data_IF_724649162878
#
_entry.id   IF_724649162878
#
_cell.length_a   1.000
_cell.length_b   1.000
_cell.length_c   1.000
_cell.angle_alpha   90.00
_cell.angle_beta   90.00
_cell.angle_gamma   90.00
#
_symmetry.space_group_name_H-M   'P 1'
#
loop_
_entity.id
_entity.type
_entity.pdbx_description
1 polymer ?
#
# COMPACT_ATOMS: atom_id res chain seq x y z
N UNK A 1 -4.54 -9.64 5.18
CA UNK A 1 -3.00 -10.00 4.69
C UNK A 1 -2.54 -11.11 5.37
N UNK A 2 -2.34 -12.04 4.62
CA UNK A 2 -1.82 -13.37 5.66
C UNK A 2 0.17 -13.16 5.13
N UNK A 3 0.84 -13.81 6.80
CA UNK A 3 1.74 -13.46 7.08
C UNK A 3 2.56 -13.99 5.65
N UNK A 4 1.90 -15.61 5.04
CA UNK A 4 3.00 -16.47 4.24
C UNK A 4 2.77 -15.28 2.56
N UNK A 5 2.02 -13.98 2.35
CA UNK A 5 2.46 -13.41 1.36
C UNK A 5 3.55 -12.32 1.25
N UNK A 6 3.07 -11.72 2.46
CA UNK A 6 4.25 -10.98 3.37
C UNK A 6 5.28 -11.31 3.74
N UNK A 7 5.83 -12.81 3.49
CA UNK A 7 7.04 -13.06 3.36
C UNK A 7 7.58 -13.58 2.26
N UNK A 8 6.72 -14.48 1.44
CA UNK A 8 6.99 -14.07 0.07
C UNK A 8 7.52 -12.93 -0.82
N UNK A 9 6.29 -12.24 -0.45
CA UNK A 9 7.38 -10.49 -0.99
C UNK A 9 8.75 -9.76 -0.23
N UNK A 10 8.75 -10.10 0.61
CA UNK A 10 9.84 -9.89 1.53
C UNK A 10 10.90 -10.87 0.80
N UNK A 11 11.29 -11.92 1.00
CA UNK A 11 11.91 -13.15 0.52
C UNK A 11 12.29 -12.52 -0.87
N UNK A 12 11.43 -12.10 -1.41
CA UNK A 12 11.71 -11.71 -3.35
C UNK A 12 12.43 -10.35 -3.55
N UNK A 13 12.13 -9.32 -2.42
CA UNK A 13 12.83 -7.86 -2.42
C UNK A 13 14.37 -8.62 -1.58
N UNK A 14 14.62 -9.30 -0.99
CA UNK A 14 15.84 -9.72 -0.86
C UNK A 14 16.45 -10.15 -1.47
N UNK A 15 16.12 -11.40 -2.31
CA UNK A 15 16.33 -12.11 -3.48
C UNK A 15 16.95 -11.29 -4.18
N UNK A 16 16.56 -10.20 -5.21
CA UNK A 16 16.77 -9.50 -6.16
C UNK A 16 18.29 -8.17 -5.94
N UNK A 17 17.93 -8.21 -3.71
CA UNK A 17 18.84 -7.25 -3.76
C UNK A 17 20.06 -7.74 -3.39
N UNK A 18 20.43 -9.02 -2.91
CA UNK A 18 21.61 -9.94 -2.66
C UNK A 18 22.14 -10.44 -4.36
N UNK A 19 20.98 -10.88 -5.32
CA UNK A 19 21.20 -11.27 -6.73
C UNK A 19 21.70 -10.15 -7.15
N UNK A 20 21.63 -8.75 -7.24
CA UNK A 20 22.12 -7.54 -8.57
C UNK A 20 23.09 -7.14 -7.12
N UNK A 21 23.01 -7.53 -6.32
CA UNK A 21 24.18 -5.91 -5.26
C UNK A 21 23.41 -4.60 -5.13
N UNK A 22 22.37 -4.54 -5.84
CA UNK A 22 21.90 -2.94 -5.37
C UNK A 22 20.80 -2.87 -4.76
N UNK A 23 20.54 -1.40 -4.24
CA UNK A 23 19.21 -1.58 -3.73
C UNK A 23 18.05 -1.57 -4.67
N UNK A 24 17.23 -2.10 -4.65
CA UNK A 24 15.83 -2.75 -5.67
C UNK A 24 14.24 -0.96 -5.58
N UNK A 25 13.70 -1.23 -6.64
CA UNK A 25 12.69 -0.53 -6.89
C UNK A 25 11.66 -1.49 -6.46
N UNK A 26 10.66 -1.09 -5.68
CA UNK A 26 9.25 -2.08 -5.29
C UNK A 26 8.16 -0.64 -5.80
N UNK A 27 7.05 -1.24 -6.78
CA UNK A 27 5.97 -0.88 -7.06
C UNK A 27 5.10 -2.01 -6.58
N UNK A 28 3.93 -1.09 -5.72
CA UNK A 28 2.90 -2.36 -5.27
C UNK A 28 1.60 -1.42 -5.83
N UNK A 29 1.07 -2.27 -6.54
CA UNK A 29 -0.82 -2.13 -7.14
C UNK A 29 -1.54 -2.51 -6.19
N UNK A 30 -2.57 -1.84 -5.59
CA UNK A 30 -3.73 -1.71 -5.32
C UNK A 30 -3.87 -2.66 -4.15
N UNK A 31 -3.84 -4.15 -3.49
CA UNK A 31 -3.57 -5.44 -2.43
C UNK A 31 -1.70 -5.06 -2.37
N UNK A 32 -1.15 -4.92 -3.67
CA UNK A 32 0.18 -5.14 -3.63
C UNK A 32 0.55 -4.33 -2.67
N UNK A 33 0.50 -3.15 -2.53
CA UNK A 33 0.39 -2.19 -1.53
C UNK A 33 1.13 -1.98 0.22
N UNK A 34 -0.24 -2.85 0.51
CA UNK A 34 -0.42 -2.72 1.75
C UNK A 34 0.78 -4.05 2.20
N UNK A 35 0.57 -4.98 1.34
CA UNK A 35 1.53 -6.38 1.64
C UNK A 35 2.97 -6.22 1.43
N UNK A 36 3.42 -5.26 0.61
CA UNK A 36 4.63 -5.36 0.26
C UNK A 36 5.16 -4.03 1.48
N UNK A 37 4.07 -2.84 1.82
CA UNK A 37 4.37 -2.07 3.14
C UNK A 37 5.03 -2.59 4.01
N UNK A 38 4.00 -4.30 4.78
CA UNK A 38 4.43 -5.15 6.20
C UNK A 38 5.60 -5.68 5.49
N UNK A 39 5.99 -6.22 4.36
CA UNK A 39 7.37 -6.93 3.81
C UNK A 39 8.40 -6.32 3.90
N UNK A 40 8.48 -4.60 3.79
CA UNK A 40 9.40 -3.32 4.10
C UNK A 40 9.81 -3.68 5.50
N UNK A 41 8.56 -3.00 5.95
CA UNK A 41 8.52 -2.68 7.61
C UNK A 41 9.45 -3.70 8.56
N UNK A 42 8.53 -4.94 7.96
CA UNK A 42 9.60 -6.24 9.01
C UNK A 42 8.50 -6.53 10.36
N UNK A 43 9.37 -6.59 11.80
CA UNK A 43 8.74 -6.81 12.74
C UNK A 43 8.17 -8.19 12.79
N UNK A 44 6.87 -8.06 13.74
CA UNK A 44 6.30 -9.41 13.25
C UNK A 44 4.87 -9.33 12.73
N UNK A 45 4.64 -10.28 11.88
CA UNK A 45 3.12 -10.96 11.42
C UNK A 45 2.09 -10.28 12.33
N UNK A 46 1.11 -9.65 11.46
CA UNK A 46 -0.21 -9.52 12.85
C UNK A 46 -1.06 -10.77 13.09
N UNK A 47 -0.73 -11.49 12.24
CA UNK A 47 -1.97 -12.59 11.97
C UNK A 47 -1.23 -13.93 12.86
N UNK A 48 -0.01 -14.00 12.50
CA UNK A 48 0.56 -15.19 12.93
C UNK A 48 1.45 -14.98 14.07
N UNK A 49 2.13 -13.90 13.90
CA UNK A 49 3.26 -13.59 15.32
C UNK A 49 4.87 -13.73 14.80
N UNK A 50 4.98 -14.23 13.80
CA UNK A 50 6.10 -15.03 12.84
C UNK A 50 7.19 -13.71 12.95
N UNK A 51 8.17 -13.79 13.05
CA UNK A 51 8.88 -12.55 13.13
C UNK A 51 9.60 -12.37 11.81
N UNK A 52 9.61 -11.39 11.30
CA UNK A 52 10.02 -11.12 9.65
C UNK A 52 11.37 -10.40 9.72
N UNK A 53 11.86 -10.18 10.83
CA UNK A 53 13.42 -9.47 10.84
C UNK A 53 13.00 -7.85 11.07
N UNK A 54 14.44 -7.18 10.80
CA UNK A 54 14.42 -5.69 10.84
C UNK A 54 13.21 -5.02 9.48
N UNK A 55 13.29 -4.13 9.45
CA UNK A 55 13.09 -2.99 8.21
C UNK A 55 13.84 -3.22 6.90
N UNK A 56 13.34 -3.18 5.61
CA UNK A 56 14.07 -3.33 4.96
C UNK A 56 14.44 -1.69 4.20
N UNK A 57 13.66 -0.56 4.93
CA UNK A 57 13.94 0.66 4.26
C UNK A 57 15.45 1.61 3.47
N UNK A 58 16.64 0.61 4.23
CA UNK A 58 18.02 1.01 3.29
C UNK A 58 18.39 0.05 2.33
N UNK A 59 17.40 -0.96 1.88
CA UNK A 59 17.98 -1.67 0.63
C UNK A 59 16.81 -1.16 -0.10
N UNK A 60 15.99 -0.65 0.46
CA UNK A 60 14.81 0.01 -0.76
C UNK A 60 15.44 1.70 -1.18
N UNK A 61 15.96 1.55 -2.83
CA UNK A 61 15.99 2.99 -3.47
C UNK A 61 14.95 3.43 -3.15
N UNK A 62 13.70 3.62 -4.29
CA UNK A 62 12.17 4.17 -4.77
C UNK A 62 11.24 2.91 -4.51
N UNK A 63 10.01 3.13 -3.38
CA UNK A 63 8.76 3.04 -3.33
C UNK A 63 7.90 3.56 -3.66
N UNK A 64 7.12 2.97 -4.94
CA UNK A 64 5.61 3.31 -5.33
C UNK A 64 4.57 2.74 -5.16
N UNK A 65 3.64 3.01 -4.40
CA UNK A 65 2.34 2.83 -4.38
C UNK A 65 1.39 3.17 -5.06
N UNK A 66 0.98 2.50 -5.95
CA UNK A 66 0.01 2.92 -7.13
C UNK A 66 -1.73 2.41 -6.34
N UNK A 67 -2.74 2.88 -6.13
CA UNK A 67 -3.99 2.38 -5.70
C UNK A 67 -3.76 2.03 -4.38
N UNK A 68 -3.23 2.23 -3.35
CA UNK A 68 -3.18 1.46 -2.27
C UNK A 68 -4.42 1.62 -1.37
N UNK A 69 -4.87 0.66 -0.65
CA UNK A 69 -5.54 0.60 0.74
C UNK A 69 -5.13 0.88 1.61
N UNK A 70 -4.57 2.10 2.18
CA UNK A 70 -3.53 1.95 3.23
C UNK A 70 -4.23 2.73 4.17
N UNK A 71 -5.63 2.96 4.51
CA UNK A 71 -6.32 3.57 5.37
C UNK A 71 -7.81 2.73 5.32
N UNK A 72 -7.85 1.33 4.42
CA UNK A 72 -8.48 0.38 4.41
C UNK A 72 -9.21 1.15 2.83
N UNK A 73 -10.55 -0.08 2.69
CA UNK A 73 -11.21 0.49 1.16
C UNK A 73 -12.57 0.55 1.14
N UNK A 74 -13.27 1.51 0.35
CA UNK A 74 -14.53 2.55 0.62
C UNK A 74 -14.82 2.02 -1.27
N UNK A 75 -14.99 0.39 -1.43
CA UNK A 75 -15.75 0.44 -2.79
C UNK A 75 -16.67 1.18 -3.15
N UNK A 76 -16.74 1.81 -4.53
CA UNK A 76 -18.09 2.48 -4.80
C UNK A 76 -18.83 1.77 -5.71
N UNK A 77 -20.08 1.62 -5.16
CA UNK A 77 -21.27 1.34 -5.74
C UNK A 77 -22.38 1.62 -6.29
N UNK A 78 -21.77 2.39 -7.38
CA UNK A 78 -23.02 3.26 -8.66
C UNK A 78 -22.75 5.11 -7.65
N UNK A 79 -23.37 5.38 -7.08
CA UNK A 79 -23.25 7.57 -6.19
C UNK A 79 -23.24 6.76 -5.04
N UNK A 80 -23.42 5.41 -4.27
CA UNK A 80 -23.02 4.99 -3.05
C UNK A 80 -21.65 4.85 -2.67
N UNK A 81 -21.02 5.33 -2.15
CA UNK A 81 -19.91 4.82 -1.24
C UNK A 81 -19.92 3.89 -0.61
N UNK A 82 -20.24 2.54 -0.38
CA UNK A 82 -20.06 1.69 0.38
C UNK A 82 -19.08 1.49 1.12
N UNK A 83 -18.90 1.42 2.28
CA UNK A 83 -17.85 1.01 3.34
C UNK A 83 -17.89 -0.66 2.90
N UNK A 84 -17.43 -1.43 2.52
CA UNK A 84 -17.50 -2.72 1.51
C UNK A 84 -16.48 -2.93 2.63
N UNK A 85 -15.80 -2.81 4.22
CA UNK A 85 -15.45 -3.23 4.72
C UNK A 85 -15.50 -2.83 6.49
N UNK A 86 -16.68 -1.83 6.39
CA UNK A 86 -17.87 -1.82 7.66
C UNK A 86 -18.40 -2.92 7.70
N UNK A 87 -18.99 -3.57 7.06
CA UNK A 87 -20.17 -4.91 7.17
C UNK A 87 -19.11 -6.33 7.56
N UNK A 88 -17.99 -6.20 7.28
CA UNK A 88 -16.81 -7.56 7.54
C UNK A 88 -17.71 -8.58 6.57
N UNK A 89 -18.03 -8.73 5.80
CA UNK A 89 -18.75 -9.84 4.89
C UNK A 89 -17.72 -10.77 4.31
N UNK A 90 -16.68 -9.62 3.60
CA UNK A 90 -15.43 -10.62 2.86
C UNK A 90 -14.09 -10.70 3.98
N UNK A 91 -13.15 -11.94 3.70
CA UNK A 91 -12.20 -12.06 4.43
C UNK A 91 -11.08 -11.19 4.60
N UNK A 92 -11.43 -10.23 3.28
CA UNK A 92 -10.28 -8.63 2.93
C UNK A 92 -11.09 -7.91 3.90
N UNK A 93 -11.51 -8.09 4.64
CA UNK A 93 -12.54 -6.64 5.69
C UNK A 93 -12.15 -6.99 7.14
N UNK A 94 -11.03 -8.67 7.35
CA UNK A 94 -10.54 -8.73 9.09
C UNK A 94 -9.93 -7.71 9.47
N UNK A 95 -10.54 -7.61 10.86
CA UNK A 95 -9.98 -6.28 11.66
C UNK A 95 -8.68 -7.08 12.52
N UNK A 96 -8.20 -8.14 12.49
CA UNK A 96 -6.70 -8.27 12.69
C UNK A 96 -6.04 -7.87 11.34
N UNK A 97 -5.75 -8.65 10.70
CA UNK A 97 -4.90 -8.98 9.49
C UNK A 97 -5.63 -8.34 8.17
N UNK A 98 -6.89 -8.11 7.92
CA UNK A 98 -6.96 -7.22 6.84
C UNK A 98 -7.78 -5.92 6.76
N UNK A 99 -8.45 -5.33 5.83
CA UNK A 99 -8.21 -3.98 5.22
C UNK A 99 -9.50 -2.85 6.51
N UNK A 100 -10.16 -3.51 7.60
CA UNK A 100 -11.46 -2.78 8.26
C UNK A 100 -10.89 -1.99 8.79
N UNK A 101 -12.10 -1.26 8.14
CA UNK A 101 -11.96 0.73 8.83
C UNK A 101 -13.27 1.02 8.61
N UNK A 102 -14.29 0.47 9.50
CA UNK A 102 -15.78 0.37 9.39
C UNK A 102 -16.49 0.91 10.28
N UNK A 103 -15.60 1.21 12.09
CA UNK A 103 -16.53 2.36 12.30
C UNK A 103 -14.88 3.19 13.59
N UNK A 104 -15.03 4.48 12.73
CA UNK A 104 -13.43 5.08 12.50
C UNK A 104 -14.12 5.72 13.96
N UNK A 105 -12.68 6.05 14.60
CA UNK A 105 -11.50 5.51 14.19
C UNK A 105 -10.83 4.00 14.44
N UNK A 106 -11.59 3.22 14.81
CA UNK A 106 -11.06 2.02 14.78
C UNK A 106 -10.87 0.93 13.12
N UNK A 107 -9.55 0.90 13.48
CA UNK A 107 -9.61 -0.24 11.99
C UNK A 107 -8.52 -1.04 12.10
N UNK A 108 -8.41 -2.30 11.75
CA UNK A 108 -7.49 -3.47 11.76
C UNK A 108 -6.22 -3.60 12.20
N UNK A 109 -6.14 -4.10 12.72
CA UNK A 109 -4.49 -4.41 13.89
C UNK A 109 -3.40 -4.19 12.61
N UNK A 110 -3.54 -4.78 11.25
CA UNK A 110 -2.73 -4.65 10.30
C UNK A 110 -2.55 -3.48 10.00
N UNK A 111 -3.58 -2.55 9.23
CA UNK A 111 -3.82 -0.84 9.38
C UNK A 111 -2.77 -0.32 9.94
N UNK A 112 -3.23 -0.88 11.24
CA UNK A 112 -3.08 0.20 12.40
C UNK A 112 -1.24 0.17 12.60
N UNK A 113 -0.32 -1.12 12.13
CA UNK A 113 0.44 -1.32 12.01
C UNK A 113 1.36 -1.01 11.53
N UNK A 114 1.12 -1.22 9.94
CA UNK A 114 1.81 -0.55 8.80
C UNK A 114 1.64 1.18 8.45
N UNK A 115 0.59 1.99 9.30
CA UNK A 115 0.94 3.19 9.44
C UNK A 115 1.28 3.84 10.77
N UNK A 116 1.88 2.98 11.80
CA UNK A 116 2.34 3.37 12.82
C UNK A 116 3.81 4.28 12.78
N UNK A 117 4.45 3.75 11.46
CA UNK A 117 6.00 4.38 11.25
C UNK A 117 5.45 5.10 9.78
N UNK A 118 5.97 6.16 9.72
CA UNK A 118 6.47 7.15 8.32
C UNK A 118 7.46 7.19 7.56
N UNK A 119 7.28 7.04 6.44
CA UNK A 119 8.23 6.85 5.55
C UNK A 119 9.36 6.23 5.62
N UNK A 120 9.26 4.41 5.76
CA UNK A 120 10.11 3.30 6.04
C UNK A 120 10.08 2.46 4.73
N UNK A 121 8.87 2.81 3.85
CA UNK A 121 9.09 1.94 2.59
C UNK A 121 10.18 1.94 2.11
N UNK A 122 11.47 3.51 1.69
CA UNK A 122 12.40 3.11 0.52
C UNK A 122 13.24 4.48 1.18
N UNK A 123 14.03 4.85 0.35
CA UNK A 123 14.57 6.22 0.62
C UNK A 123 13.66 7.34 0.27
N UNK A 124 12.98 7.14 -1.23
CA UNK A 124 12.08 7.93 -1.56
C UNK A 124 10.73 6.71 -1.69
N UNK A 125 9.85 8.11 -1.70
CA UNK A 125 8.49 7.07 -1.18
C UNK A 125 7.36 7.86 -1.90
N UNK A 126 6.73 7.11 -3.02
CA UNK A 126 5.44 7.91 -3.78
C UNK A 126 4.04 7.19 -3.96
N UNK A 127 2.94 7.39 -3.94
CA UNK A 127 1.88 7.10 -4.50
C UNK A 127 1.22 7.92 -5.02
N UNK A 128 0.52 6.98 -6.42
CA UNK A 128 -0.24 7.75 -7.07
C UNK A 128 -1.68 6.67 -7.19
N UNK A 129 -2.89 7.85 -7.34
CA UNK A 129 -4.32 7.45 -6.98
C UNK A 129 -4.64 8.54 -7.76
N UNK A 130 -6.32 8.02 -7.70
CA UNK A 130 -7.86 8.76 -8.44
C UNK A 130 -8.71 8.69 -7.66
N UNK A 131 -9.46 9.49 -7.80
CA UNK A 131 -10.87 10.22 -7.58
C UNK A 131 -11.83 9.28 -7.96
N UNK A 132 -11.80 8.89 -8.61
CA UNK A 132 -12.81 7.72 -9.61
C UNK A 132 -12.10 6.43 -9.35
N UNK A 133 -11.30 5.97 -8.10
CA UNK A 133 -11.01 4.63 -7.54
C UNK A 133 -12.39 3.71 -7.59
N UNK A 134 -13.12 2.79 -8.19
CA UNK A 134 -14.14 2.27 -8.00
C UNK A 134 -13.99 0.60 -7.11
N UNK A 135 -12.41 0.68 -7.01
CA UNK A 135 -12.16 -0.61 -5.96
C UNK A 135 -11.85 -0.46 -4.68
N UNK A 136 -11.28 0.36 -4.30
CA UNK A 136 -10.40 0.77 -3.42
C UNK A 136 -10.82 2.35 -3.00
N UNK A 137 -11.70 3.54 -3.83
CA UNK A 137 -12.17 4.14 -2.69
C UNK A 137 -11.31 5.58 -2.85
N UNK A 138 -11.51 6.61 -2.97
CA UNK A 138 -10.57 8.20 -2.58
C UNK A 138 -10.38 8.26 -1.31
N UNK A 139 -11.43 8.20 -0.49
CA UNK A 139 -11.46 8.57 0.57
C UNK A 139 -12.51 7.36 2.14
N UNK A 140 -11.34 7.19 2.56
CA UNK A 140 -12.10 6.29 4.06
C UNK A 140 -12.05 7.04 4.55
N UNK A 141 -13.37 7.46 5.97
CA UNK A 141 -13.44 8.07 7.07
C UNK A 141 -13.10 9.14 6.54
N UNK A 142 -13.45 10.16 5.76
CA UNK A 142 -12.87 11.35 6.26
C UNK A 142 -11.14 11.78 5.56
N UNK A 143 -10.65 10.20 5.50
CA UNK A 143 -9.45 10.72 5.15
C UNK A 143 -9.34 9.89 3.59
N UNK A 144 -7.90 10.50 3.10
CA UNK A 144 -7.47 10.13 1.79
C UNK A 144 -6.93 8.54 2.08
N UNK A 145 -7.58 7.47 1.27
CA UNK A 145 -6.76 6.31 1.55
C UNK A 145 -5.67 5.61 0.96
N UNK A 146 -4.89 5.53 -0.34
CA UNK A 146 -4.16 5.84 -0.87
C UNK A 146 -2.30 6.52 -0.26
N UNK A 147 -2.74 7.81 -0.42
CA UNK A 147 -1.51 8.11 0.32
C UNK A 147 -0.49 7.32 1.94
N UNK A 148 0.73 7.59 1.57
CA UNK A 148 1.24 6.80 2.48
C UNK A 148 1.65 7.57 3.33
N UNK A 149 2.21 7.72 4.57
CA UNK A 149 2.77 8.73 5.82
C UNK A 149 3.80 8.91 5.33
N UNK A 150 4.20 10.23 5.12
CA UNK A 150 5.22 10.46 5.09
C UNK A 150 6.07 10.67 3.68
N UNK A 151 5.66 10.51 2.60
CA UNK A 151 5.93 9.90 1.65
C UNK A 151 6.29 11.18 0.70
N UNK A 152 7.43 10.98 0.03
CA UNK A 152 8.16 11.96 -1.10
C UNK A 152 7.55 13.13 -1.83
N UNK A 153 6.15 12.25 -2.29
CA UNK A 153 5.68 13.15 -3.29
C UNK A 153 4.20 12.04 -3.73
N UNK A 154 3.53 12.83 -4.38
CA UNK A 154 2.17 12.39 -4.95
C UNK A 154 2.00 12.66 -6.47
N UNK A 155 1.27 11.52 -6.95
CA UNK A 155 0.53 11.87 -8.17
C UNK A 155 -0.91 11.73 -8.08
N UNK A 156 -2.13 12.87 -8.32
CA UNK A 156 -3.55 12.21 -8.53
C UNK A 156 -3.66 12.60 -9.62
N UNK A 157 -5.07 11.65 -9.73
CA UNK A 157 -5.71 11.52 -11.13
C UNK A 157 -7.09 11.84 -11.04
N UNK A 158 -7.98 12.40 -11.42
CA UNK A 158 -9.73 12.61 -11.93
C UNK A 158 -10.06 11.91 -12.59
N UNK A 159 -9.77 11.33 -13.42
CA UNK A 159 -10.22 10.57 -14.67
C UNK A 159 -9.66 9.15 -15.01
N UNK A 160 -9.08 8.62 -14.00
CA UNK A 160 -8.70 7.19 -14.36
C UNK A 160 -9.28 6.18 -12.90
N UNK A 161 -9.94 5.12 -13.63
CA UNK A 161 -10.22 4.25 -12.64
C UNK A 161 -8.91 3.36 -11.94
N UNK A 162 -9.91 2.48 -11.12
CA UNK A 162 -8.49 1.59 -10.49
C UNK A 162 -7.11 1.29 -10.93
N UNK A 163 -8.10 0.06 -12.61
CA UNK A 163 -7.31 -0.40 -13.36
C UNK A 163 -5.85 0.47 -14.13
N UNK A 164 -6.62 1.60 -14.63
CA UNK A 164 -6.39 2.57 -15.39
C UNK A 164 -5.02 2.96 -14.96
N UNK A 165 -5.50 4.00 -13.41
CA UNK A 165 -4.51 4.66 -12.81
C UNK A 165 -3.13 3.76 -12.60
N UNK A 166 -2.98 2.56 -12.57
CA UNK A 166 -1.53 1.53 -12.81
C UNK A 166 -1.46 1.04 -14.25
N UNK A 167 -2.25 1.42 -15.03
CA UNK A 167 -1.52 0.77 -16.46
C UNK A 167 -1.24 2.35 -17.72
N UNK A 168 -2.04 3.13 -17.36
CA UNK A 168 -1.74 4.28 -18.05
C UNK A 168 -0.57 5.15 -17.51
N UNK A 169 0.07 5.08 -16.16
CA UNK A 169 0.86 5.51 -15.73
C UNK A 169 2.16 5.21 -15.46
N UNK A 170 2.32 4.35 -16.14
CA UNK A 170 4.02 3.79 -16.35
C UNK A 170 5.56 4.58 -16.23
N UNK A 171 4.74 5.45 -17.42
CA UNK A 171 5.92 6.94 -17.81
C UNK A 171 5.91 7.73 -16.14
N UNK A 172 4.65 7.89 -15.38
CA UNK A 172 5.21 8.75 -14.08
C UNK A 172 5.32 7.49 -13.10
N UNK A 173 5.40 6.45 -12.96
CA UNK A 173 6.08 5.42 -12.52
C UNK A 173 7.25 5.10 -12.24
N UNK A 174 7.74 4.99 -13.84
CA UNK A 174 9.23 5.40 -14.21
C UNK A 174 10.20 6.47 -13.85
N UNK A 175 9.24 7.69 -14.02
CA UNK A 175 10.26 8.60 -13.59
C UNK A 175 10.32 8.79 -12.01
N UNK A 176 9.36 8.29 -11.13
CA UNK A 176 9.44 8.20 -9.89
C UNK A 176 10.46 7.56 -9.59
N UNK A 177 10.91 6.00 -9.81
CA UNK A 177 12.14 5.50 -9.67
C UNK A 177 13.39 5.54 -10.73
N UNK A 178 13.16 6.26 -11.48
CA UNK A 178 14.90 6.74 -12.46
C UNK A 178 15.45 8.20 -11.71
N UNK A 179 14.11 9.04 -11.70
CA UNK A 179 14.91 10.54 -11.47
C UNK A 179 14.53 10.86 -10.31
N UNK A 180 13.93 10.02 -9.35
CA UNK A 180 13.04 10.98 -8.01
C UNK A 180 12.18 12.38 -8.12
N UNK A 181 11.09 12.31 -9.18
CA UNK A 181 10.23 13.32 -9.84
C UNK A 181 8.95 12.89 -9.41
N UNK A 182 8.00 13.63 -9.24
CA UNK A 182 6.70 13.68 -9.39
C UNK A 182 6.57 14.56 -10.67
N UNK A 183 5.85 14.60 -12.04
CA UNK A 183 5.32 15.05 -13.09
C UNK A 183 3.73 15.00 -13.19
#
# INVERSE_FOLDING_TARGET
MKCEYVKQVRSLIVAVRLYTGRNVDVIGFSLGVPVSRKAILGGRCVDTGEYLGGPLTRVVDTYVGVAGPNRGASPQLGPLSVPACALSITPICNSVNGLYSGNCPAQSEFLQDINKYAHYEGQYTYSIYTQKDQMVGYTVCGQLTSPLPGQTGQRVYTDKNHDQVFDDTHDVQLRMIRDHVVI
#
